data_IF_349408543506
#
_entry.id   IF_349408543506
#
_cell.length_a   1.000
_cell.length_b   1.000
_cell.length_c   1.000
_cell.angle_alpha   90.00
_cell.angle_beta   90.00
_cell.angle_gamma   90.00
#
_symmetry.space_group_name_H-M   'P 1'
#
loop_
_entity.id
_entity.type
_entity.pdbx_description
1 polymer ?
#
# COMPACT_ATOMS: atom_id res chain seq x y z
N UNK A 1 -3.26 -11.63 -24.19
CA UNK A 1 -3.79 -12.89 -23.36
C UNK A 1 -2.68 -13.52 -22.16
N UNK A 2 -1.41 -14.08 -22.97
CA UNK A 2 -0.40 -14.07 -21.55
C UNK A 2 0.25 -13.18 -20.85
N UNK A 3 0.50 -12.01 -21.19
CA UNK A 3 0.92 -10.88 -20.84
C UNK A 3 0.02 -10.80 -19.20
N UNK A 4 -1.48 -10.57 -19.64
CA UNK A 4 -2.56 -10.69 -18.52
C UNK A 4 -2.69 -11.92 -17.56
N UNK A 5 -2.48 -13.25 -18.08
CA UNK A 5 -2.50 -14.46 -17.41
C UNK A 5 -0.75 -14.39 -16.20
N UNK A 6 0.33 -13.53 -16.88
CA UNK A 6 1.29 -13.69 -16.03
C UNK A 6 1.01 -12.60 -15.28
N UNK A 7 0.62 -11.59 -15.45
CA UNK A 7 0.13 -10.34 -14.57
C UNK A 7 -0.88 -11.05 -13.59
N UNK A 8 -2.30 -11.75 -13.72
CA UNK A 8 -2.77 -12.26 -12.15
C UNK A 8 -2.00 -13.42 -11.48
N UNK A 9 -1.16 -14.03 -12.63
CA UNK A 9 -0.62 -14.91 -11.40
C UNK A 9 0.27 -14.59 -10.45
N UNK A 10 1.29 -12.97 -11.15
CA UNK A 10 2.01 -12.55 -10.19
C UNK A 10 1.17 -11.77 -9.03
N UNK A 11 0.63 -11.22 -9.81
CA UNK A 11 -0.09 -10.19 -8.43
C UNK A 11 -1.05 -11.22 -7.45
N UNK A 12 -1.73 -12.41 -7.67
CA UNK A 12 -2.03 -13.58 -6.72
C UNK A 12 -0.96 -13.82 -5.42
N UNK A 13 0.16 -14.61 -6.69
CA UNK A 13 1.37 -15.07 -5.84
C UNK A 13 2.16 -13.73 -4.84
N UNK A 14 1.82 -12.41 -5.00
CA UNK A 14 2.55 -11.80 -4.41
C UNK A 14 1.72 -11.27 -2.83
N UNK A 15 0.24 -11.09 -3.34
CA UNK A 15 -0.35 -11.07 -2.42
C UNK A 15 -0.50 -11.69 -0.89
N UNK A 16 0.26 -13.25 -1.22
CA UNK A 16 0.69 -14.25 -0.46
C UNK A 16 1.81 -13.75 0.68
N UNK A 17 2.54 -12.98 -0.30
CA UNK A 17 3.89 -13.05 0.24
C UNK A 17 4.77 -11.49 0.90
N UNK A 18 3.74 -10.77 0.42
CA UNK A 18 3.82 -9.72 0.39
C UNK A 18 3.05 -8.98 2.34
N UNK A 19 2.43 -9.65 2.89
CA UNK A 19 1.78 -9.56 3.72
C UNK A 19 3.29 -9.06 5.17
N UNK A 20 4.08 -10.99 5.11
CA UNK A 20 5.20 -10.89 6.11
C UNK A 20 5.97 -9.95 5.91
N UNK A 21 6.62 -9.90 4.18
CA UNK A 21 8.13 -9.15 4.21
C UNK A 21 7.44 -7.26 4.69
N UNK A 22 6.05 -6.84 4.28
CA UNK A 22 6.36 -5.70 4.81
C UNK A 22 5.32 -5.44 6.68
N UNK A 23 5.55 -6.84 6.99
CA UNK A 23 5.54 -6.69 8.85
C UNK A 23 6.59 -6.41 9.06
N UNK A 24 7.84 -7.53 8.55
CA UNK A 24 8.86 -7.69 9.00
C UNK A 24 9.79 -5.78 9.06
N UNK A 25 9.75 -5.11 7.40
CA UNK A 25 10.03 -3.75 7.40
C UNK A 25 9.65 -3.05 8.53
N UNK A 26 8.07 -3.03 9.02
CA UNK A 26 7.36 -2.04 9.85
C UNK A 26 7.47 -0.87 9.59
N UNK A 27 7.42 -0.31 8.09
CA UNK A 27 7.83 1.25 7.96
C UNK A 27 6.90 1.37 6.37
N UNK A 28 5.80 1.66 6.66
CA UNK A 28 5.20 1.86 4.86
C UNK A 28 5.49 3.18 4.15
N UNK A 29 6.16 4.21 5.04
CA UNK A 29 7.18 4.84 4.15
C UNK A 29 7.68 4.59 3.36
N UNK A 30 8.54 3.86 3.84
CA UNK A 30 9.87 3.25 3.17
C UNK A 30 9.52 1.87 2.27
N UNK A 31 8.39 0.94 2.59
CA UNK A 31 7.81 0.29 1.89
C UNK A 31 7.10 0.47 -0.06
N UNK A 32 5.96 2.17 0.55
CA UNK A 32 5.87 2.71 -0.44
C UNK A 32 7.12 3.30 -1.42
N UNK A 33 8.01 3.53 -0.94
CA UNK A 33 9.62 4.49 -1.65
C UNK A 33 10.06 3.49 -2.37
N UNK A 34 10.42 2.09 -2.10
CA UNK A 34 10.96 1.02 -2.74
C UNK A 34 10.24 0.97 -3.68
N UNK A 35 9.09 0.66 -3.29
CA UNK A 35 7.82 0.08 -4.52
C UNK A 35 7.53 0.96 -5.69
N UNK A 36 7.76 2.72 -5.23
CA UNK A 36 7.97 3.53 -6.44
C UNK A 36 9.07 3.64 -6.86
N UNK A 37 10.31 3.50 -6.55
CA UNK A 37 11.31 2.80 -7.56
C UNK A 37 11.34 1.42 -8.55
N UNK A 38 11.03 0.71 -7.77
CA UNK A 38 11.21 -0.32 -8.82
C UNK A 38 9.88 -0.08 -9.72
N UNK A 39 9.06 0.11 -9.74
CA UNK A 39 7.24 0.54 -10.55
C UNK A 39 7.97 1.65 -11.24
N UNK A 40 8.60 2.93 -11.27
CA UNK A 40 9.17 3.87 -12.15
C UNK A 40 10.07 3.31 -12.69
N UNK A 41 10.75 2.68 -12.22
CA UNK A 41 11.88 1.79 -13.04
C UNK A 41 11.70 1.05 -14.17
N UNK A 42 10.78 0.07 -13.74
CA UNK A 42 10.01 -0.50 -14.89
C UNK A 42 9.46 0.28 -15.87
N UNK A 43 8.68 0.98 -15.94
CA UNK A 43 7.72 2.29 -17.08
C UNK A 43 9.07 2.87 -17.75
N UNK A 44 10.18 2.97 -16.72
CA UNK A 44 10.94 4.09 -17.63
C UNK A 44 11.70 3.29 -18.63
N UNK A 45 12.55 1.96 -18.25
CA UNK A 45 12.74 0.35 -19.30
C UNK A 45 11.79 0.98 -20.32
N UNK A 46 10.26 0.56 -20.28
CA UNK A 46 9.62 0.47 -21.48
C UNK A 46 9.48 1.75 -21.98
N UNK A 47 9.37 3.43 -21.88
CA UNK A 47 9.40 4.45 -22.28
C UNK A 47 10.85 4.66 -23.07
N UNK A 48 11.85 4.48 -22.63
CA UNK A 48 13.30 4.41 -23.30
C UNK A 48 13.56 3.23 -24.21
N UNK A 49 13.04 2.31 -23.87
CA UNK A 49 13.31 1.66 -25.40
C UNK A 49 12.51 1.79 -26.59
N UNK A 50 13.30 1.22 -27.68
CA UNK A 50 12.88 1.93 -29.13
C UNK A 50 11.54 1.12 -30.06
N UNK A 51 11.51 -0.29 -29.34
CA UNK A 51 9.98 -0.90 -30.31
C UNK A 51 10.00 -1.95 -28.10
N UNK A 52 9.56 -1.19 -27.77
CA UNK A 52 8.74 -1.85 -26.39
C UNK A 52 7.94 -3.02 -26.50
N UNK A 53 6.83 -2.66 -27.70
CA UNK A 53 5.64 -3.60 -27.96
C UNK A 53 6.09 -4.69 -28.40
N UNK A 54 7.39 -4.99 -29.17
CA UNK A 54 7.83 -6.25 -30.13
C UNK A 54 8.41 -6.97 -29.18
N UNK A 55 9.16 -6.53 -27.53
CA UNK A 55 10.53 -6.96 -26.84
C UNK A 55 9.48 -8.18 -25.53
N UNK A 56 9.06 -9.00 -26.13
CA UNK A 56 8.37 -9.94 -25.13
C UNK A 56 9.46 -10.14 -23.34
N UNK A 57 10.58 -10.20 -24.09
CA UNK A 57 11.71 -10.19 -22.92
C UNK A 57 11.60 -9.09 -22.03
N UNK A 58 10.89 -8.00 -22.63
CA UNK A 58 11.23 -6.61 -21.75
C UNK A 58 9.80 -6.70 -20.71
N UNK A 59 8.59 -6.71 -21.46
CA UNK A 59 7.45 -6.79 -21.57
C UNK A 59 7.05 -7.71 -19.77
N UNK A 60 7.46 -8.75 -20.63
CA UNK A 60 7.17 -9.83 -19.56
C UNK A 60 7.23 -9.50 -17.87
N UNK A 61 9.29 -9.22 -17.63
CA UNK A 61 9.41 -8.40 -16.15
C UNK A 61 8.49 -7.65 -15.92
N UNK A 62 8.50 -6.36 -16.69
CA UNK A 62 7.71 -5.38 -16.53
C UNK A 62 5.77 -5.61 -15.84
N UNK A 63 5.69 -6.25 -16.72
CA UNK A 63 4.36 -7.14 -15.98
C UNK A 63 4.11 -7.32 -14.61
N UNK A 64 5.17 -8.29 -14.44
CA UNK A 64 5.30 -8.74 -13.01
C UNK A 64 5.43 -7.61 -12.28
N UNK A 65 6.52 -6.68 -12.40
CA UNK A 65 6.97 -5.71 -11.43
C UNK A 65 5.83 -5.11 -11.14
N UNK A 66 4.91 -4.45 -12.09
CA UNK A 66 3.99 -4.02 -11.89
C UNK A 66 2.72 -4.77 -11.35
N UNK A 67 2.51 -6.12 -11.78
CA UNK A 67 1.82 -6.80 -10.28
C UNK A 67 1.88 -7.02 -9.39
N UNK A 68 3.31 -7.05 -8.43
CA UNK A 68 4.03 -6.79 -7.46
C UNK A 68 3.50 -5.47 -6.80
N UNK A 69 4.46 -4.77 -7.28
CA UNK A 69 3.79 -3.05 -7.30
C UNK A 69 2.14 -2.74 -6.39
N UNK A 70 1.13 -3.17 -7.63
CA UNK A 70 -0.18 -2.95 -7.30
C UNK A 70 -0.54 -4.30 -6.20
N UNK A 71 0.18 -5.21 -5.63
CA UNK A 71 -0.38 -5.90 -4.04
C UNK A 71 0.81 -5.47 -2.83
N UNK A 72 1.71 -4.72 -3.22
CA UNK A 72 2.34 -4.08 -2.51
C UNK A 72 1.63 -2.67 -1.51
N UNK A 73 1.14 -2.11 -2.64
CA UNK A 73 0.37 -0.63 -2.93
C UNK A 73 -1.29 -0.76 -1.62
N UNK A 74 -1.63 -2.00 -2.28
CA UNK A 74 -2.92 -2.65 -1.82
C UNK A 74 -2.82 -2.77 -0.68
N UNK A 75 -1.89 -3.26 -0.23
CA UNK A 75 -1.71 -4.42 1.04
C UNK A 75 -1.54 -2.55 2.18
N UNK A 76 -0.32 -2.13 1.73
CA UNK A 76 -0.04 -1.04 2.51
C UNK A 76 -0.88 -0.31 2.52
N UNK A 77 -1.93 0.44 1.71
CA UNK A 77 -3.31 0.88 2.12
C UNK A 77 -4.05 0.59 3.02
N UNK A 78 -4.02 -0.57 3.03
CA UNK A 78 -5.18 -1.13 3.65
C UNK A 78 -4.79 -1.52 5.45
N UNK A 79 -3.05 -1.65 5.56
CA UNK A 79 -2.27 -1.56 6.71
C UNK A 79 -2.78 -0.07 7.22
N UNK A 80 -2.69 0.98 6.19
CA UNK A 80 -2.25 2.46 6.82
C UNK A 80 -3.64 2.50 7.02
N UNK A 81 -4.74 2.24 6.81
CA UNK A 81 -6.07 2.59 6.81
C UNK A 81 -6.42 1.76 8.86
N UNK A 82 -6.10 0.70 8.63
CA UNK A 82 -6.62 -0.13 9.77
C UNK A 82 -5.55 0.53 10.92
N UNK A 83 -4.32 0.87 10.75
CA UNK A 83 -3.60 1.91 11.85
C UNK A 83 -4.28 2.84 12.26
N UNK A 84 -4.82 3.62 11.28
CA UNK A 84 -4.97 5.14 11.22
C UNK A 84 -6.33 4.65 12.41
N UNK A 85 -7.42 4.61 11.61
CA UNK A 85 -8.79 4.15 12.36
C UNK A 85 -9.10 2.71 12.80
N UNK A 86 -8.96 2.63 13.93
CA UNK A 86 -8.95 0.82 14.44
C UNK A 86 -10.23 1.04 14.36
N UNK A 87 -10.66 -0.35 14.37
CA UNK A 87 -12.51 -0.69 14.50
C UNK A 87 -13.52 0.20 13.55
N UNK A 88 -12.99 1.45 12.79
CA UNK A 88 -13.80 1.78 12.37
C UNK A 88 -14.01 1.09 10.63
N UNK A 89 -15.13 0.75 10.50
CA UNK A 89 -15.63 0.33 9.06
C UNK A 89 -15.84 1.10 7.90
N UNK A 90 -16.74 2.43 8.59
CA UNK A 90 -16.72 3.84 7.21
C UNK A 90 -15.40 4.10 7.03
N UNK A 91 -14.33 4.35 7.74
CA UNK A 91 -13.04 4.42 7.09
C UNK A 91 -12.87 3.88 6.02
N UNK A 92 -12.79 2.59 6.26
CA UNK A 92 -12.59 1.62 4.95
C UNK A 92 -13.60 1.87 3.51
N UNK A 93 -14.66 2.03 4.41
CA UNK A 93 -15.50 2.66 3.19
C UNK A 93 -15.67 3.42 2.35
N UNK A 94 -14.83 4.60 3.06
CA UNK A 94 -14.54 5.77 2.02
C UNK A 94 -13.64 5.51 1.43
N UNK A 95 -12.51 4.75 2.21
CA UNK A 95 -11.89 4.76 1.47
C UNK A 95 -11.67 3.81 0.10
N UNK A 96 -12.57 2.84 -0.06
CA UNK A 96 -13.15 1.97 -0.82
C UNK A 96 -13.67 2.79 -1.97
N UNK A 97 -14.44 3.67 -1.42
CA UNK A 97 -15.09 4.65 -2.32
C UNK A 97 -14.80 5.90 -2.77
N UNK A 98 -13.68 6.32 -2.48
CA UNK A 98 -12.45 6.89 -3.00
C UNK A 98 -11.81 6.50 -4.04
N UNK A 99 -11.26 5.46 -3.36
CA UNK A 99 -10.37 4.58 -4.80
C UNK A 99 -11.00 4.43 -5.99
N UNK A 100 -12.46 3.68 -5.61
CA UNK A 100 -13.11 3.13 -6.91
C UNK A 100 -13.44 4.26 -7.84
N UNK A 101 -13.92 5.37 -7.35
CA UNK A 101 -14.48 6.93 -7.85
C UNK A 101 -12.85 7.17 -9.02
N UNK A 102 -11.74 7.05 -8.31
CA UNK A 102 -10.08 7.59 -9.04
C UNK A 102 -10.40 6.70 -10.01
N UNK A 103 -10.40 5.48 -9.52
CA UNK A 103 -10.39 4.04 -10.66
C UNK A 103 -11.59 4.58 -12.51
N UNK A 104 -12.38 5.21 -12.01
CA UNK A 104 -13.78 5.54 -12.68
C UNK A 104 -13.10 6.67 -13.81
N UNK A 105 -12.91 7.83 -12.93
CA UNK A 105 -12.16 8.94 -13.43
C UNK A 105 -10.64 8.69 -14.36
N UNK A 106 -9.61 7.76 -13.95
CA UNK A 106 -8.82 7.40 -14.86
C UNK A 106 -9.24 6.52 -15.87
N UNK A 107 -10.50 5.73 -15.56
CA UNK A 107 -10.39 4.79 -16.94
C UNK A 107 -11.26 6.05 -18.29
N UNK A 108 -11.94 6.66 -17.44
CA UNK A 108 -12.62 7.56 -18.55
C UNK A 108 -11.61 8.52 -19.34
N UNK A 109 -10.55 9.09 -18.74
CA UNK A 109 -9.65 10.20 -19.25
C UNK A 109 -8.21 9.15 -20.01
N UNK A 110 -8.30 8.03 -19.42
CA UNK A 110 -7.42 7.04 -19.83
C UNK A 110 -7.18 7.16 -21.16
N UNK A 111 -8.52 7.56 -22.14
CA UNK A 111 -8.63 6.91 -23.75
C UNK A 111 -7.97 8.32 -23.90
N UNK A 112 -7.70 9.31 -24.25
CA UNK A 112 -7.09 10.20 -24.24
C UNK A 112 -5.40 10.73 -24.30
N UNK A 113 -4.94 9.71 -23.64
CA UNK A 113 -3.55 9.10 -23.09
C UNK A 113 -2.92 8.09 -24.13
N UNK A 114 -3.81 7.24 -25.12
CA UNK A 114 -3.36 6.60 -26.08
C UNK A 114 -3.05 7.69 -27.52
N UNK A 115 -2.25 6.84 -27.90
CA UNK A 115 -1.59 7.28 -29.36
C UNK A 115 -2.73 6.93 -30.23
N UNK A 116 -2.87 7.43 -31.64
CA UNK A 116 -3.74 6.81 -32.68
C UNK A 116 -4.11 5.59 -32.91
N UNK A 117 -2.54 4.36 -32.63
CA UNK A 117 -2.50 3.25 -32.98
C UNK A 117 -3.33 2.38 -31.59
N UNK A 118 -3.82 3.24 -30.68
CA UNK A 118 -4.54 2.38 -29.35
C UNK A 118 -3.44 2.17 -28.53
N UNK A 119 -1.75 2.50 -28.57
CA UNK A 119 -1.20 2.17 -27.37
C UNK A 119 -0.64 3.28 -26.22
N UNK A 120 -0.59 3.00 -25.17
CA UNK A 120 -0.22 4.13 -24.02
C UNK A 120 0.75 5.15 -24.51
N UNK A 121 0.80 6.52 -24.19
CA UNK A 121 1.52 7.53 -24.62
C UNK A 121 2.32 7.63 -23.32
N UNK A 122 3.64 6.90 -23.08
CA UNK A 122 3.84 6.80 -22.11
C UNK A 122 5.11 7.95 -21.35
N UNK A 123 5.20 9.12 -22.43
CA UNK A 123 5.68 10.40 -22.18
C UNK A 123 4.37 11.42 -21.30
N UNK A 124 3.06 10.68 -21.16
CA UNK A 124 2.03 11.02 -20.14
C UNK A 124 2.31 10.36 -19.26
N UNK A 125 1.94 9.02 -19.14
CA UNK A 125 1.94 7.75 -18.02
C UNK A 125 2.99 8.24 -16.92
N UNK A 126 4.23 8.44 -17.54
CA UNK A 126 5.17 8.01 -16.37
C UNK A 126 5.66 9.30 -15.65
N UNK A 127 5.47 10.64 -16.31
CA UNK A 127 5.70 11.75 -15.34
C UNK A 127 4.17 12.09 -14.22
N UNK A 128 2.79 11.33 -15.07
CA UNK A 128 1.90 10.97 -13.86
C UNK A 128 2.20 10.41 -13.06
N UNK A 129 2.67 9.15 -13.08
CA UNK A 129 2.62 8.34 -12.36
C UNK A 129 4.14 8.36 -11.29
N UNK A 130 4.75 9.26 -11.80
CA UNK A 130 5.81 9.45 -10.79
C UNK A 130 4.93 11.41 -10.40
N UNK A 131 4.14 11.73 -10.27
CA UNK A 131 3.52 12.32 -9.45
C UNK A 131 2.86 12.00 -8.00
N UNK A 132 1.97 10.92 -8.79
CA UNK A 132 1.23 9.87 -8.04
C UNK A 132 1.99 9.40 -7.53
N UNK A 133 3.57 8.67 -7.21
CA UNK A 133 3.37 8.09 -6.13
C UNK A 133 4.59 9.15 -5.58
N UNK A 134 5.30 10.15 -5.78
CA UNK A 134 5.70 11.24 -4.97
C UNK A 134 4.74 11.72 -3.86
N UNK A 135 3.14 11.85 -4.02
CA UNK A 135 2.18 12.29 -3.60
C UNK A 135 1.85 11.21 -2.82
N UNK A 136 1.84 9.84 -2.68
CA UNK A 136 1.82 8.46 -1.87
C UNK A 136 3.10 8.71 -0.90
N UNK A 137 3.79 8.64 -1.69
CA UNK A 137 4.85 8.75 -0.22
C UNK A 137 4.62 9.79 0.45
N UNK A 138 4.98 11.06 -0.10
CA UNK A 138 4.11 12.00 1.33
C UNK A 138 3.05 11.86 1.96
N UNK A 139 2.54 11.56 1.22
CA UNK A 139 1.25 11.75 1.87
C UNK A 139 1.06 10.53 3.01
N UNK A 140 1.66 8.83 2.97
CA UNK A 140 1.78 8.34 3.60
C UNK A 140 3.24 8.82 4.95
N UNK A 141 4.06 9.40 4.35
CA UNK A 141 4.73 9.71 5.55
C UNK A 141 3.86 10.95 6.54
N UNK A 142 3.31 11.45 5.75
CA UNK A 142 2.52 12.82 7.24
C UNK A 142 1.43 12.01 7.62
N UNK A 143 0.54 10.80 7.27
CA UNK A 143 -0.11 9.96 7.81
C UNK A 143 0.04 9.01 8.63
N UNK A 144 1.74 8.73 8.48
CA UNK A 144 1.87 7.53 9.44
C UNK A 144 2.58 7.84 10.36
N UNK A 145 2.97 9.49 10.77
CA UNK A 145 3.78 10.24 11.66
C UNK A 145 3.19 10.08 12.72
N UNK A 146 3.97 9.20 13.86
CA UNK A 146 3.63 9.42 15.20
C UNK A 146 2.91 7.84 15.35
N UNK A 147 2.82 7.03 14.56
CA UNK A 147 2.40 5.99 14.57
C UNK A 147 3.58 5.11 14.97
N UNK A 148 2.98 3.80 15.93
CA UNK A 148 3.70 2.57 16.37
C UNK A 148 3.57 1.57 15.34
N UNK A 149 4.27 1.29 14.21
CA UNK A 149 3.97 -0.11 13.24
C UNK A 149 4.68 -1.18 13.96
N UNK A 150 5.14 -1.66 14.98
CA UNK A 150 5.77 -3.02 15.64
C UNK A 150 4.62 -2.67 16.79
N UNK A 151 4.24 -4.12 17.02
CA UNK A 151 3.42 -4.65 17.64
C UNK A 151 4.22 -5.51 18.59
N UNK A 152 5.21 -5.08 19.73
CA UNK A 152 6.04 -5.22 20.25
C UNK A 152 4.86 -6.41 21.52
N UNK A 153 5.60 -7.81 21.64
CA UNK A 153 5.22 -8.31 22.11
C UNK A 153 5.85 -8.57 23.74
N UNK A 154 5.25 -7.94 24.48
CA UNK A 154 5.98 -8.31 25.87
C UNK A 154 4.86 -9.09 27.10
N UNK A 155 5.88 -10.02 27.08
CA UNK A 155 5.57 -11.67 27.77
C UNK A 155 3.49 -11.97 27.61
N UNK A 156 4.22 -12.60 25.90
CA UNK A 156 2.87 -13.43 25.72
C UNK A 156 1.37 -12.96 25.88
N UNK A 157 1.22 -11.51 26.07
CA UNK A 157 -0.06 -10.57 25.99
C UNK A 157 0.78 -9.48 24.96
N UNK A 158 -0.54 -9.40 23.84
CA UNK A 158 -1.02 -8.63 23.30
C UNK A 158 -0.79 -7.34 23.65
N UNK A 159 -0.05 -6.29 23.27
CA UNK A 159 -0.32 -5.33 23.85
C UNK A 159 -0.27 -4.21 22.76
N UNK A 160 -2.04 -4.41 22.19
CA UNK A 160 -2.15 -3.17 21.17
C UNK A 160 -2.19 -2.09 22.11
N UNK A 161 -1.34 -1.27 21.41
CA UNK A 161 -0.63 0.26 21.66
C UNK A 161 -1.64 1.13 21.12
N UNK A 162 -2.67 0.98 22.09
CA UNK A 162 -3.98 2.09 21.41
C UNK A 162 -3.27 3.33 21.71
N UNK A 163 -2.93 4.08 20.87
CA UNK A 163 -2.74 6.01 20.83
C UNK A 163 -1.51 6.18 21.39
N UNK A 164 -0.66 6.66 20.38
CA UNK A 164 0.68 7.76 20.69
C UNK A 164 0.48 9.10 21.54
N UNK A 165 -0.61 9.01 21.92
CA UNK A 165 -0.78 10.35 22.82
C UNK A 165 -1.04 9.61 24.61
N UNK A 166 -1.56 8.65 24.59
CA UNK A 166 -1.23 8.17 26.05
C UNK A 166 -0.22 8.31 26.17
N UNK A 167 0.80 8.80 27.79
CA UNK A 167 1.52 8.43 28.83
C UNK A 167 0.90 6.83 29.01
N UNK A 168 2.64 6.13 28.64
CA UNK A 168 2.15 4.63 28.96
C UNK A 168 2.25 5.34 30.40
N UNK A 169 1.45 5.21 31.39
CA UNK A 169 2.04 4.88 32.92
C UNK A 169 2.17 3.40 33.16
N UNK A 170 3.23 3.05 33.42
CA UNK A 170 3.84 2.21 34.07
C UNK A 170 3.08 1.19 34.87
N UNK A 171 1.77 1.16 34.75
CA UNK A 171 1.64 0.66 36.44
C UNK A 171 2.19 -0.33 36.61
N UNK A 172 3.70 -0.55 37.46
CA UNK A 172 4.24 -1.41 38.38
C UNK A 172 3.21 -2.24 38.84
N UNK A 173 3.73 -3.79 38.76
CA UNK A 173 2.90 -4.58 39.56
C UNK A 173 2.71 -4.41 40.94
N UNK A 174 1.37 -3.83 41.26
CA UNK A 174 0.80 -4.68 42.76
C UNK A 174 -0.64 -3.53 42.47
N UNK A 175 -2.09 -4.19 42.05
CA UNK A 175 -3.39 -3.79 42.88
C UNK A 175 -4.14 -4.66 42.20
N UNK A 176 -4.31 -6.11 42.21
CA UNK A 176 -5.41 -6.90 41.39
C UNK A 176 -6.21 -7.09 42.63
N UNK A 177 -6.38 -6.22 43.37
CA UNK A 177 -7.24 -6.37 44.70
C UNK A 177 -8.36 -4.79 44.82
N UNK A 178 -9.04 -4.63 43.61
CA UNK A 178 -10.17 -3.79 44.33
C UNK A 178 -11.37 -3.24 43.21
N UNK A 179 -11.59 -3.97 42.75
CA UNK A 179 -12.79 -3.89 41.97
C UNK A 179 -13.59 -5.19 41.53
N UNK A 180 -14.06 -5.76 42.12
CA UNK A 180 -14.73 -6.68 42.70
C UNK A 180 -16.06 -6.07 43.83
N UNK A 181 -16.32 -5.47 43.92
CA UNK A 181 -17.24 -5.07 45.26
C UNK A 181 -18.60 -3.96 44.73
N UNK A 182 -18.67 -3.32 43.75
CA UNK A 182 -19.72 -2.18 43.40
C UNK A 182 -20.54 -2.67 42.44
N UNK A 183 -21.21 -4.04 41.92
CA UNK A 183 -22.28 -4.37 40.73
C UNK A 183 -22.84 -5.18 41.82
N UNK A 184 -23.47 -4.63 42.86
CA UNK A 184 -24.55 -4.77 43.63
C UNK A 184 -25.41 -3.93 44.79
N UNK A 185 -26.03 -2.67 43.95
CA UNK A 185 -27.06 -1.90 44.96
C UNK A 185 -28.20 -1.53 43.93
#
# INVERSE_FOLDING_TARGET
>A
LYLAAAYGVSSMAMSFAVGPITDFVANPTLIITVDAVFHLGALIALWTHPNPVNNLGLLYPVYIICAASDAILLNQAYKVIAGLFQANSTAYAAYKFHSSLMIGVAFFVSKQMLTSNGFPRMEIWVPLLAILFIGAIVGTYFATLGLAWKVEHVNDEVIVIDNPKVNVEVIEGEHLLATKSNALA
#
